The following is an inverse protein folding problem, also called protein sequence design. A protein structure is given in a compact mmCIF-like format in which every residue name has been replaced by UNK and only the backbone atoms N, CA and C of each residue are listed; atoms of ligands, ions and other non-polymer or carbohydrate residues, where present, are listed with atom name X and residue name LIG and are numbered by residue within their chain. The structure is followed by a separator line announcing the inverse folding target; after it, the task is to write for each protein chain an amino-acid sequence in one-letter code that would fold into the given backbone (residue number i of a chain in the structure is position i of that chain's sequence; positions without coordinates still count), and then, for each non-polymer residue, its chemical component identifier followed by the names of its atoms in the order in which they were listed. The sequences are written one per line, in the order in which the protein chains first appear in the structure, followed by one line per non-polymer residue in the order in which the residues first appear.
data_IF_721072367793
#
_entry.id   IF_721072367793
#
_cell.length_a   1.000
_cell.length_b   1.000
_cell.length_c   1.000
_cell.angle_alpha   90.00
_cell.angle_beta   90.00
_cell.angle_gamma   90.00
#
_symmetry.space_group_name_H-M   'P 1'
#
loop_
_entity.id
_entity.type
_entity.pdbx_description
1 polymer ?
#
# COMPACT_ATOMS: atom_id res chain seq x y z
N UNK A 1 -0.62 -6.78 -9.88
CA UNK A 1 0.93 -5.97 -10.36
C UNK A 1 1.79 -7.16 -9.53
N UNK A 2 2.49 -7.21 -10.20
CA UNK A 2 4.18 -8.05 -9.48
C UNK A 2 5.21 -7.14 -10.18
N UNK A 3 6.26 -6.22 -9.05
CA UNK A 3 7.31 -5.58 -9.56
C UNK A 3 7.97 -6.97 -9.59
N UNK A 4 9.43 -7.11 -10.49
CA UNK A 4 10.10 -7.98 -11.04
C UNK A 4 11.49 -7.28 -10.40
N UNK A 5 11.73 -8.11 -9.12
CA UNK A 5 13.09 -7.40 -8.40
C UNK A 5 14.41 -8.01 -9.07
N UNK A 6 14.03 -8.91 -10.08
CA UNK A 6 15.81 -9.67 -10.95
C UNK A 6 16.39 -8.69 -11.56
N UNK A 7 15.66 -7.76 -12.10
CA UNK A 7 16.34 -6.71 -13.62
C UNK A 7 18.08 -5.82 -12.26
N UNK A 8 17.63 -5.67 -11.06
CA UNK A 8 18.08 -4.90 -10.78
C UNK A 8 19.59 -5.27 -9.84
N UNK A 9 20.86 -4.81 -11.10
CA UNK A 9 22.18 -5.44 -10.67
C UNK A 9 22.64 -4.63 -9.45
N UNK A 10 23.55 -5.08 -8.55
CA UNK A 10 23.92 -4.23 -7.14
C UNK A 10 23.77 -2.82 -7.33
N UNK A 11 23.75 -2.11 -6.26
CA UNK A 11 23.29 -0.02 -6.68
C UNK A 11 22.04 0.43 -5.89
N UNK A 12 22.34 1.37 -5.85
CA UNK A 12 20.98 2.26 -6.07
C UNK A 12 20.39 2.33 -6.88
N UNK A 13 18.59 2.26 -7.20
CA UNK A 13 18.45 2.46 -8.54
C UNK A 13 17.23 3.27 -7.98
N UNK A 14 16.39 4.29 -8.76
CA UNK A 14 15.27 4.92 -8.68
C UNK A 14 13.73 4.90 -9.31
N UNK A 15 13.41 4.08 -9.18
CA UNK A 15 11.94 4.14 -9.39
C UNK A 15 11.94 5.64 -9.49
N UNK A 16 10.74 6.18 -10.96
CA UNK A 16 10.01 7.23 -10.98
C UNK A 16 8.67 6.56 -12.09
N UNK A 17 7.39 6.46 -11.72
CA UNK A 17 6.69 5.73 -12.13
C UNK A 17 5.24 6.35 -11.66
N UNK A 18 4.47 6.80 -13.06
CA UNK A 18 2.88 7.22 -12.73
C UNK A 18 2.01 6.30 -13.06
N UNK A 19 1.06 6.06 -12.39
CA UNK A 19 -0.09 5.00 -12.86
C UNK A 19 -1.27 5.60 -12.79
N UNK A 20 -2.05 5.34 -14.02
CA UNK A 20 -3.12 5.79 -14.24
C UNK A 20 -4.31 5.12 -13.29
N UNK A 21 -5.52 5.96 -12.50
CA UNK A 21 -6.42 5.07 -11.56
C UNK A 21 -7.23 3.95 -11.78
N UNK A 22 -7.34 3.76 -13.03
CA UNK A 22 -8.06 2.51 -13.70
C UNK A 22 -7.04 1.46 -13.48
N UNK A 23 -5.68 1.49 -13.20
CA UNK A 23 -5.34 0.36 -12.49
C UNK A 23 -5.00 -0.22 -11.51
N UNK A 24 -5.57 0.40 -10.65
CA UNK A 24 -6.54 0.44 -9.07
C UNK A 24 -7.91 -0.17 -8.96
N UNK A 25 -8.62 -0.12 -9.81
CA UNK A 25 -10.24 -0.20 -9.76
C UNK A 25 -10.03 -2.00 -9.08
N UNK A 26 -9.34 -2.94 -10.04
CA UNK A 26 -9.51 -3.90 -9.13
C UNK A 26 -9.43 -4.51 -7.67
N UNK A 27 -8.10 -3.63 -7.37
CA UNK A 27 -7.68 -3.26 -5.74
C UNK A 27 -8.97 -2.61 -5.04
N UNK A 28 -9.58 -1.90 -5.20
CA UNK A 28 -10.43 -1.14 -4.82
C UNK A 28 -11.92 -1.61 -4.89
N UNK A 29 -11.95 -2.67 -5.69
CA UNK A 29 -13.65 -3.21 -6.18
C UNK A 29 -14.36 -3.89 -4.75
N UNK A 30 -13.31 -4.32 -3.98
CA UNK A 30 -13.78 -5.50 -2.53
C UNK A 30 -14.08 -4.88 -2.05
N UNK A 31 -13.54 -3.42 -1.89
CA UNK A 31 -13.47 -2.83 -0.61
C UNK A 31 -14.91 -1.51 -0.09
N UNK A 32 -15.04 -0.92 -1.56
CA UNK A 32 -15.62 0.29 -1.30
C UNK A 32 -16.01 1.72 -0.65
N UNK A 33 -14.58 1.40 0.12
CA UNK A 33 -14.45 2.21 0.71
C UNK A 33 -13.63 3.87 0.42
N UNK A 34 -12.62 3.62 -0.84
CA UNK A 34 -12.14 4.57 -2.05
C UNK A 34 -11.72 4.03 -3.06
N UNK A 35 -12.21 5.11 -3.74
CA UNK A 35 -11.51 5.47 -4.98
C UNK A 35 -9.98 6.06 -5.28
N UNK A 36 -8.89 5.84 -6.30
CA UNK A 36 -7.88 6.73 -6.61
C UNK A 36 -8.63 7.72 -7.90
N UNK A 37 -8.90 9.17 -7.37
CA UNK A 37 -9.44 9.68 -8.03
C UNK A 37 -8.61 10.52 -9.05
N UNK A 38 -7.34 10.61 -8.70
CA UNK A 38 -5.85 11.36 -9.76
C UNK A 38 -4.83 9.80 -10.04
N UNK A 39 -4.06 10.40 -10.81
CA UNK A 39 -3.05 9.14 -10.98
C UNK A 39 -2.04 9.47 -9.71
N UNK A 40 -1.17 8.28 -9.77
CA UNK A 40 -0.26 8.28 -8.45
C UNK A 40 1.01 8.06 -9.15
N UNK A 41 1.35 8.62 -8.49
CA UNK A 41 2.70 9.30 -8.41
C UNK A 41 3.89 8.26 -7.46
N UNK A 42 4.86 7.42 -7.94
CA UNK A 42 5.84 6.45 -7.02
C UNK A 42 6.86 6.95 -7.49
N UNK A 43 7.39 7.47 -6.35
CA UNK A 43 8.75 7.50 -6.43
C UNK A 43 9.30 6.73 -5.36
N UNK A 44 10.23 5.92 -6.08
CA UNK A 44 11.08 4.98 -5.09
C UNK A 44 12.48 4.86 -5.07
N UNK A 45 13.64 5.01 -4.15
CA UNK A 45 15.16 4.50 -3.98
C UNK A 45 14.89 2.91 -3.67
N UNK A 46 15.37 2.10 -4.45
CA UNK A 46 15.77 0.93 -4.20
C UNK A 46 17.35 0.59 -3.86
N UNK A 47 17.92 0.18 -3.17
CA UNK A 47 19.01 -0.19 -2.31
C UNK A 47 19.11 -1.67 -2.51
N UNK A 48 20.08 -2.24 -3.23
CA UNK A 48 20.56 -3.41 -3.13
C UNK A 48 21.46 -4.29 -2.64
N UNK A 49 21.97 -4.73 -1.52
CA UNK A 49 23.15 -4.87 -0.82
C UNK A 49 23.12 -6.14 -0.67
N UNK A 50 23.99 -7.17 -1.53
CA UNK A 50 23.80 -8.11 -1.57
C UNK A 50 22.40 -8.97 -1.76
N UNK A 51 22.16 -10.04 -0.54
CA UNK A 51 20.69 -10.26 -0.38
C UNK A 51 20.12 -9.53 0.58
N UNK A 52 20.13 -8.19 0.77
CA UNK A 52 19.53 -7.21 1.60
C UNK A 52 18.84 -6.48 0.65
N UNK A 53 17.48 -5.97 0.48
CA UNK A 53 17.01 -4.85 -0.83
C UNK A 53 15.93 -4.09 0.33
N UNK A 54 16.22 -2.82 0.15
CA UNK A 54 15.88 -1.95 1.23
C UNK A 54 14.99 -0.72 0.08
N UNK A 55 13.96 -0.63 0.25
CA UNK A 55 13.00 0.48 -0.84
C UNK A 55 12.45 1.76 -0.16
N UNK A 56 12.52 2.91 -0.39
CA UNK A 56 12.52 4.01 0.27
C UNK A 56 11.78 4.53 -0.68
N UNK A 57 11.00 5.69 -0.20
CA UNK A 57 10.51 6.44 -0.78
C UNK A 57 8.97 7.24 -0.83
N UNK A 58 8.41 7.58 -1.78
CA UNK A 58 7.10 8.61 -1.48
C UNK A 58 6.07 8.47 -2.78
N UNK A 59 4.42 8.31 -2.38
CA UNK A 59 3.76 7.74 -2.70
C UNK A 59 2.53 9.23 -2.65
N UNK A 60 2.30 9.34 -4.19
CA UNK A 60 1.35 10.82 -3.90
C UNK A 60 0.21 10.82 -4.84
N UNK A 61 -0.85 11.26 -4.66
CA UNK A 61 -2.09 10.94 -5.28
C UNK A 61 -3.23 11.72 -4.56
N UNK A 62 -4.30 11.62 -5.12
CA UNK A 62 -5.83 12.23 -4.23
C UNK A 62 -6.67 10.80 -4.26
N UNK A 63 -7.48 10.31 -3.17
CA UNK A 63 -8.60 9.76 -3.22
C UNK A 63 -9.63 10.20 -3.36
N UNK A 64 -10.65 9.64 -3.30
CA UNK A 64 -12.16 9.51 -3.67
C UNK A 64 -12.81 8.79 -1.95
N UNK A 65 -13.63 9.50 -1.12
CA UNK A 65 -13.85 8.86 -0.32
C UNK A 65 -15.44 9.14 -0.21
N UNK A 66 -16.54 8.48 0.35
CA UNK A 66 -17.80 8.53 0.61
C UNK A 66 -17.56 8.96 2.17
N UNK A 67 -18.49 10.13 2.60
CA UNK A 67 -18.69 10.78 3.70
C UNK A 67 -19.60 9.80 4.36
N UNK A 68 -18.85 9.55 5.11
CA UNK A 68 -19.77 8.43 6.56
C UNK A 68 -21.08 9.10 6.75
N UNK A 69 -21.25 10.63 6.49
CA UNK A 69 -22.21 11.32 7.45
C UNK A 69 -23.46 11.48 6.66
N UNK A 70 -22.82 11.67 4.93
CA UNK A 70 -23.77 12.80 3.94
C UNK A 70 -23.57 11.42 2.40
N UNK A 71 -22.28 10.84 2.55
CA UNK A 71 -22.78 9.85 1.40
C UNK A 71 -21.90 10.45 0.35
N UNK A 72 -21.41 11.91 0.31
CA UNK A 72 -20.76 12.55 -1.05
C UNK A 72 -19.71 12.29 -1.00
N UNK A 73 -19.17 12.27 -1.87
CA UNK A 73 -17.57 12.05 -2.41
C UNK A 73 -17.13 13.11 -1.68
N UNK A 74 -16.12 13.07 -1.33
CA UNK A 74 -15.05 14.25 -0.85
C UNK A 74 -13.41 13.47 -1.20
N UNK A 75 -12.86 14.52 -1.54
CA UNK A 75 -11.31 14.52 -2.15
C UNK A 75 -10.48 14.36 -1.03
N UNK A 76 -9.65 13.81 -0.92
CA UNK A 76 -8.71 13.45 0.10
C UNK A 76 -6.78 13.54 -0.33
N UNK A 77 -6.22 14.56 -0.44
CA UNK A 77 -5.11 14.48 -0.78
C UNK A 77 -3.92 13.60 -0.08
N UNK A 78 -3.22 12.23 -0.56
CA UNK A 78 -2.67 11.19 -0.29
C UNK A 78 -1.52 11.33 -0.42
N UNK A 79 -0.36 11.75 0.45
CA UNK A 79 1.27 11.74 0.75
C UNK A 79 1.62 10.76 1.65
N UNK A 80 2.02 9.93 1.02
CA UNK A 80 2.51 8.37 1.95
C UNK A 80 4.05 7.91 1.84
N UNK A 81 4.65 8.18 3.30
CA UNK A 81 6.36 7.90 2.74
C UNK A 81 6.30 6.00 2.85
N UNK A 82 6.97 5.84 2.15
CA UNK A 82 7.25 4.25 1.52
C UNK A 82 8.11 3.24 2.36
N UNK A 83 8.64 3.15 2.77
CA UNK A 83 9.80 1.89 3.61
C UNK A 83 9.68 0.45 3.54
N UNK A 84 9.97 -0.11 2.90
CA UNK A 84 10.11 -1.76 2.47
C UNK A 84 11.09 -2.00 2.49
N UNK A 85 11.66 -2.86 4.03
CA UNK A 85 12.69 -3.19 4.10
C UNK A 85 12.64 -4.76 3.93
N UNK A 86 12.91 -5.54 2.93
CA UNK A 86 13.19 -7.27 2.93
C UNK A 86 13.84 -8.05 4.54
N UNK A 87 13.15 -7.89 5.09
CA UNK A 87 14.23 -8.36 6.56
C UNK A 87 13.75 -10.03 5.94
N UNK A 88 15.46 -10.85 6.42
CA UNK A 88 15.08 -12.18 6.38
C UNK A 88 14.13 -13.07 7.10
N UNK A 89 13.01 -13.96 6.73
CA UNK A 89 12.07 -14.30 6.65
C UNK A 89 12.58 -14.91 8.28
N UNK A 90 12.12 -14.53 9.47
CA UNK A 90 11.95 -15.41 10.83
C UNK A 90 10.56 -16.61 10.37
N UNK A 91 11.34 -18.16 10.31
CA UNK A 91 10.25 -18.97 10.32
C UNK A 91 9.70 -19.06 11.95
N UNK A 92 7.68 -18.50 11.73
CA UNK A 92 7.14 -18.96 12.58
C UNK A 92 6.60 -17.62 13.01
N UNK A 93 5.77 -17.54 12.38
CA UNK A 93 4.32 -17.09 13.19
C UNK A 93 3.37 -17.27 12.61
N UNK A 94 2.17 -18.11 12.43
CA UNK A 94 1.54 -18.84 12.16
C UNK A 94 0.59 -17.48 11.99
N UNK A 95 -0.53 -17.70 10.77
CA UNK A 95 -1.70 -16.79 10.51
C UNK A 95 -2.96 -17.17 11.43
N UNK A 96 -2.91 -17.63 12.87
CA UNK A 96 -4.32 -18.39 13.68
C UNK A 96 -4.70 -17.47 14.68
N UNK A 97 -4.36 -16.43 14.68
CA UNK A 97 -4.62 -15.37 16.07
C UNK A 97 -4.95 -14.08 15.63
N UNK A 98 -5.85 -13.61 14.31
CA UNK A 98 -6.36 -12.38 14.42
C UNK A 98 -7.56 -12.11 13.83
N UNK A 99 -8.23 -13.87 14.84
CA UNK A 99 -10.36 -14.09 14.26
C UNK A 99 -10.86 -14.12 15.03
N UNK A 100 -10.42 -13.22 16.96
CA UNK A 100 -11.28 -14.20 18.01
C UNK A 100 -11.30 -12.15 18.43
N UNK A 101 -11.11 -11.27 18.68
CA UNK A 101 -11.44 -9.95 19.69
C UNK A 101 -12.10 -8.96 18.76
N UNK A 102 -13.71 -8.99 18.29
CA UNK A 102 -14.45 -8.41 17.77
C UNK A 102 -16.12 -8.55 18.07
N UNK A 103 -15.94 -10.05 19.09
CA UNK A 103 -17.34 -10.35 19.20
C UNK A 103 -17.79 -10.25 20.73
N UNK A 104 -16.46 -9.32 21.37
CA UNK A 104 -17.17 -9.62 23.33
C UNK A 104 -17.29 -8.33 23.78
N UNK A 105 -17.69 -7.49 22.70
CA UNK A 105 -18.42 -5.70 22.91
C UNK A 105 -19.54 -5.72 22.71
N UNK A 106 -20.64 -6.71 22.33
CA UNK A 106 -22.12 -6.69 21.75
C UNK A 106 -23.04 -7.62 23.01
N UNK A 107 -22.49 -7.76 24.42
CA UNK A 107 -23.04 -8.29 25.42
C UNK A 107 -23.63 -7.60 26.68
N UNK A 108 -23.35 -6.31 26.74
CA UNK A 108 -22.98 -5.57 28.24
C UNK A 108 -23.36 -3.72 27.51
N UNK A 109 -24.68 -3.74 26.85
CA UNK A 109 -26.03 -2.85 27.35
C UNK A 109 -27.16 -2.49 26.62
#
# INVERSE_FOLDING_TARGET
MRFDLSRFKSGTDRIDRTYEPGVFASATADTDDFLVAEPVHLTLDVKKNGNRVAMTGRVTTVLEVACSRCLEPYRVPVDARVDLRRRRNQPGRSQDAVIADHLRCARRR
#
